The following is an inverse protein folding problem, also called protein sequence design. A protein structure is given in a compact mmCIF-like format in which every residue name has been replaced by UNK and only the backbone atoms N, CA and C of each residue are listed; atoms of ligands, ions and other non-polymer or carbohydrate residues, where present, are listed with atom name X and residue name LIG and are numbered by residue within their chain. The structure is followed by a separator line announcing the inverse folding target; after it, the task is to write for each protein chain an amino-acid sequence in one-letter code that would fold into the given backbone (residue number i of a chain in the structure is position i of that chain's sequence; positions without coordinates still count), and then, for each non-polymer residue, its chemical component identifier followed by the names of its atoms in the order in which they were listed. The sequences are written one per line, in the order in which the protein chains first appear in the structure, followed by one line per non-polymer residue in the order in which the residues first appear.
data_IF_866459229261
#
_entry.id   IF_866459229261
#
_cell.length_a   1.000
_cell.length_b   1.000
_cell.length_c   1.000
_cell.angle_alpha   90.00
_cell.angle_beta   90.00
_cell.angle_gamma   90.00
#
_symmetry.space_group_name_H-M   'P 1'
#
loop_
_entity.id
_entity.type
_entity.pdbx_description
1 polymer ?
#
# COMPACT_ATOMS: atom_id res chain seq x y z
N UNK A 1 -19.34 -14.73 -22.93
CA UNK A 1 -18.28 -14.00 -22.14
C UNK A 1 -18.34 -14.87 -20.43
N UNK A 2 -16.93 -15.41 -19.91
CA UNK A 2 -16.93 -16.32 -19.38
C UNK A 2 -16.18 -15.79 -17.81
N UNK A 3 -16.91 -15.50 -16.57
CA UNK A 3 -16.68 -14.96 -15.51
C UNK A 3 -15.71 -15.75 -14.71
N UNK A 4 -14.95 -15.22 -14.24
CA UNK A 4 -14.51 -16.17 -13.01
C UNK A 4 -14.69 -15.42 -11.77
N UNK A 5 -15.05 -15.97 -10.76
CA UNK A 5 -15.21 -15.47 -9.30
C UNK A 5 -14.42 -16.05 -8.20
N UNK A 6 -13.24 -15.75 -7.78
CA UNK A 6 -12.11 -15.94 -6.89
C UNK A 6 -12.43 -15.95 -5.50
N UNK A 7 -12.55 -16.58 -4.76
CA UNK A 7 -12.87 -16.43 -3.43
C UNK A 7 -14.49 -15.92 -2.65
N UNK A 8 -15.28 -16.98 -3.09
CA UNK A 8 -16.59 -16.09 -2.71
C UNK A 8 -17.23 -17.08 -1.93
N UNK A 9 -17.11 -17.13 -0.61
CA UNK A 9 -17.25 -18.50 0.15
C UNK A 9 -18.93 -18.57 0.38
N UNK A 10 -19.91 -17.97 0.32
CA UNK A 10 -21.13 -17.58 0.84
C UNK A 10 -22.04 -17.34 -0.75
N UNK A 11 -21.35 -17.29 -2.01
CA UNK A 11 -21.78 -17.06 -2.92
C UNK A 11 -22.20 -15.95 -3.32
N UNK A 12 -22.54 -15.10 -2.42
CA UNK A 12 -23.24 -13.24 -2.87
C UNK A 12 -22.26 -12.97 -4.12
N UNK A 13 -21.19 -12.45 -4.54
CA UNK A 13 -20.74 -11.68 -5.69
C UNK A 13 -21.13 -12.77 -6.43
N UNK A 14 -21.88 -14.10 -6.93
CA UNK A 14 -21.91 -14.86 -7.85
C UNK A 14 -23.26 -14.59 -8.39
N UNK A 15 -24.18 -14.69 -6.96
CA UNK A 15 -25.44 -14.00 -6.92
C UNK A 15 -26.01 -13.00 -7.85
N UNK A 16 -24.71 -11.85 -7.19
CA UNK A 16 -25.04 -10.46 -7.88
C UNK A 16 -25.02 -10.40 -9.41
N UNK A 17 -24.19 -11.09 -9.75
CA UNK A 17 -23.85 -11.06 -11.15
C UNK A 17 -25.34 -11.94 -11.93
N UNK A 18 -25.28 -12.81 -11.91
CA UNK A 18 -26.47 -13.40 -12.06
C UNK A 18 -27.71 -13.00 -11.96
N UNK A 19 -28.25 -12.43 -10.85
CA UNK A 19 -29.56 -11.64 -10.52
C UNK A 19 -29.72 -10.57 -11.05
N UNK A 20 -28.44 -9.18 -10.62
CA UNK A 20 -28.44 -8.06 -10.61
C UNK A 20 -27.88 -7.31 -12.09
N UNK A 21 -26.87 -7.90 -12.06
CA UNK A 21 -26.26 -7.81 -13.75
C UNK A 21 -26.69 -8.48 -14.88
N UNK A 22 -27.67 -9.69 -14.39
CA UNK A 22 -28.23 -10.53 -15.55
C UNK A 22 -26.87 -11.54 -16.54
N UNK A 23 -25.96 -11.50 -15.93
CA UNK A 23 -24.99 -13.00 -16.54
C UNK A 23 -25.71 -13.77 -16.64
N UNK A 24 -25.75 -14.70 -17.61
CA UNK A 24 -25.75 -16.68 -18.40
C UNK A 24 -25.37 -16.87 -16.94
N UNK A 25 -25.69 -17.73 -16.04
CA UNK A 25 -25.58 -18.83 -14.71
C UNK A 25 -24.38 -19.64 -15.62
N UNK A 26 -24.95 -20.13 -16.60
CA UNK A 26 -23.42 -21.06 -17.47
C UNK A 26 -22.30 -20.17 -18.16
N UNK A 27 -22.08 -19.04 -18.14
CA UNK A 27 -21.39 -18.18 -17.96
C UNK A 27 -20.09 -17.50 -17.14
N UNK A 28 -20.72 -18.37 -15.36
CA UNK A 28 -20.27 -17.93 -14.21
C UNK A 28 -19.29 -18.98 -13.42
N UNK A 29 -18.06 -19.19 -13.40
CA UNK A 29 -17.70 -20.23 -12.59
C UNK A 29 -17.17 -19.60 -10.88
N UNK A 30 -17.14 -20.34 -10.11
CA UNK A 30 -16.42 -20.20 -9.14
C UNK A 30 -15.72 -20.75 -8.72
N UNK A 31 -14.71 -20.31 -7.80
CA UNK A 31 -13.22 -21.21 -7.11
C UNK A 31 -12.89 -20.60 -5.55
N UNK A 32 -12.91 -21.43 -4.61
CA UNK A 32 -12.72 -21.29 -3.71
C UNK A 32 -11.93 -22.18 -2.88
N UNK A 33 -10.63 -21.90 -2.13
CA UNK A 33 -9.48 -22.69 -1.49
C UNK A 33 -9.98 -23.62 -0.25
N UNK A 34 -11.14 -23.18 0.11
CA UNK A 34 -11.41 -23.60 1.41
C UNK A 34 -13.04 -24.89 1.00
N UNK A 35 -12.53 -26.02 1.47
CA UNK A 35 -13.37 -27.00 0.94
C UNK A 35 -14.61 -27.50 1.38
N UNK A 36 -14.63 -26.25 2.82
CA UNK A 36 -16.28 -26.18 3.49
C UNK A 36 -16.77 -25.15 2.40
N UNK A 37 -16.69 -24.07 1.75
CA UNK A 37 -16.93 -22.85 0.76
C UNK A 37 -17.27 -23.58 -0.29
N UNK A 38 -16.32 -24.59 -0.49
CA UNK A 38 -16.55 -25.16 -2.02
C UNK A 38 -17.67 -26.42 -1.88
N UNK A 39 -18.37 -26.87 -0.75
CA UNK A 39 -19.03 -27.63 -0.46
C UNK A 39 -20.72 -26.71 -0.67
N UNK A 40 -20.72 -25.53 0.15
CA UNK A 40 -21.81 -25.40 0.01
C UNK A 40 -22.00 -24.17 -1.14
N UNK A 41 -20.71 -24.17 -2.02
CA UNK A 41 -20.88 -23.23 -3.70
C UNK A 41 -21.53 -24.34 -4.36
N UNK A 42 -21.18 -26.02 -4.34
CA UNK A 42 -21.79 -26.72 -4.71
C UNK A 42 -23.17 -27.10 -4.68
N UNK A 43 -23.65 -26.60 -3.40
CA UNK A 43 -25.06 -26.76 -3.12
C UNK A 43 -25.89 -25.74 -3.90
N UNK A 44 -25.04 -24.25 -3.97
CA UNK A 44 -25.74 -23.01 -4.84
C UNK A 44 -25.91 -23.47 -6.57
N UNK A 45 -24.56 -23.75 -6.79
CA UNK A 45 -24.79 -24.06 -8.18
C UNK A 45 -25.66 -24.90 -8.67
N UNK A 46 -26.16 -26.46 -7.94
CA UNK A 46 -27.52 -27.06 -8.15
C UNK A 46 -28.67 -26.34 -8.07
N UNK A 47 -28.82 -25.20 -7.62
CA UNK A 47 -29.96 -24.62 -7.41
C UNK A 47 -30.14 -23.50 -8.65
N UNK A 48 -28.99 -22.66 -8.74
CA UNK A 48 -29.04 -21.45 -9.62
C UNK A 48 -28.01 -22.19 -11.08
N UNK A 49 -27.28 -22.87 -11.10
CA UNK A 49 -26.71 -23.70 -12.42
C UNK A 49 -25.92 -22.78 -12.63
N UNK A 50 -25.17 -22.08 -12.21
CA UNK A 50 -23.40 -21.84 -12.44
C UNK A 50 -22.22 -22.80 -12.37
N UNK A 51 -21.13 -22.76 -12.47
CA UNK A 51 -19.74 -23.55 -12.26
C UNK A 51 -19.52 -23.30 -11.23
N UNK A 52 -19.08 -24.71 -10.56
CA UNK A 52 -17.52 -24.91 -9.54
C UNK A 52 -16.32 -25.14 -10.26
N UNK A 53 -15.24 -24.95 -10.12
CA UNK A 53 -14.01 -25.06 -10.44
C UNK A 53 -13.73 -25.80 -9.31
N UNK A 54 -13.50 -27.16 -9.18
CA UNK A 54 -13.26 -28.08 -8.19
C UNK A 54 -11.62 -28.37 -7.57
N UNK A 55 -10.81 -28.19 -9.04
CA UNK A 55 -9.44 -28.11 -9.11
C UNK A 55 -8.66 -26.93 -8.23
N UNK A 56 -7.57 -27.49 -7.92
CA UNK A 56 -6.99 -26.59 -6.76
C UNK A 56 -6.03 -25.39 -7.60
N UNK A 57 -6.48 -24.32 -8.00
CA UNK A 57 -5.88 -23.03 -9.06
C UNK A 57 -4.78 -22.71 -8.54
N UNK A 58 -4.10 -23.31 -7.08
CA UNK A 58 -2.75 -22.91 -6.76
C UNK A 58 -1.54 -24.07 -7.30
N UNK A 59 -2.01 -25.48 -7.55
CA UNK A 59 -1.23 -26.37 -7.37
C UNK A 59 -1.50 -27.28 -8.94
N UNK A 60 -2.42 -26.52 -9.64
CA UNK A 60 -3.33 -27.09 -10.66
C UNK A 60 -3.43 -26.64 -12.08
N UNK A 61 -3.15 -26.87 -13.04
CA UNK A 61 -3.44 -26.12 -14.49
C UNK A 61 -4.20 -26.51 -14.96
N UNK A 62 -5.51 -25.28 -14.94
CA UNK A 62 -6.83 -26.11 -16.14
C UNK A 62 -6.55 -25.08 -17.33
N UNK A 63 -7.26 -25.60 -18.61
CA UNK A 63 -6.76 -25.42 -19.52
C UNK A 63 -8.54 -24.31 -19.85
N UNK A 64 -8.52 -23.86 -19.08
CA UNK A 64 -9.62 -22.33 -19.52
C UNK A 64 -9.05 -21.31 -19.35
N UNK A 65 -9.68 -20.60 -19.51
CA UNK A 65 -9.24 -18.71 -20.00
C UNK A 65 -10.89 -18.03 -19.29
N UNK A 66 -10.62 -16.87 -18.94
CA UNK A 66 -12.13 -16.25 -19.05
C UNK A 66 -11.56 -14.81 -19.43
N UNK A 67 -13.13 -14.01 -19.57
CA UNK A 67 -12.65 -13.07 -20.27
C UNK A 67 -12.61 -11.85 -19.10
N UNK A 68 -13.46 -12.23 -18.17
CA UNK A 68 -13.52 -11.11 -16.91
C UNK A 68 -13.29 -12.10 -15.34
N UNK A 69 -12.46 -11.44 -14.57
CA UNK A 69 -11.77 -12.17 -12.85
C UNK A 69 -12.22 -11.44 -12.21
N UNK A 70 -12.90 -11.67 -11.37
CA UNK A 70 -13.32 -11.13 -10.43
C UNK A 70 -12.66 -11.52 -8.90
N UNK A 71 -12.05 -10.58 -7.87
CA UNK A 71 -11.59 -11.80 -6.55
C UNK A 71 -11.99 -10.32 -5.58
N UNK A 72 -11.73 -11.19 -4.40
CA UNK A 72 -11.76 -10.60 -3.03
C UNK A 72 -11.12 -11.20 -1.89
N UNK A 73 -9.53 -11.76 -2.63
CA UNK A 73 -8.75 -13.07 -1.75
C UNK A 73 -8.49 -12.07 -0.42
N UNK A 74 -8.49 -13.27 0.94
CA UNK A 74 -8.19 -13.36 2.04
C UNK A 74 -6.57 -12.20 1.83
N UNK A 75 -6.28 -11.65 3.01
CA UNK A 75 -5.25 -10.38 2.80
C UNK A 75 -4.40 -11.05 3.97
N UNK A 76 -4.18 -12.19 4.49
CA UNK A 76 -3.66 -12.60 5.04
C UNK A 76 -2.18 -13.73 4.60
N UNK A 77 -1.21 -13.78 5.19
CA UNK A 77 0.15 -14.46 4.15
C UNK A 77 0.06 -14.08 2.73
N UNK A 78 -0.13 -12.85 2.33
CA UNK A 78 0.37 -12.44 1.10
C UNK A 78 -0.74 -13.20 0.17
N UNK A 79 -1.89 -13.59 0.55
CA UNK A 79 -2.70 -14.67 -0.42
C UNK A 79 -2.98 -14.09 -1.46
N UNK A 80 -3.37 -12.70 -1.39
CA UNK A 80 -3.56 -11.56 -2.54
C UNK A 80 -2.62 -11.56 -3.47
N UNK A 81 -1.34 -11.40 -3.33
CA UNK A 81 -0.07 -12.35 -4.27
C UNK A 81 -0.20 -13.00 -4.73
N UNK A 82 -0.43 -14.07 -4.11
CA UNK A 82 -0.76 -15.56 -5.03
C UNK A 82 -1.90 -15.17 -5.51
N UNK A 83 -2.60 -15.01 -5.66
CA UNK A 83 -3.86 -14.74 -6.30
C UNK A 83 -4.06 -13.92 -7.36
N UNK A 84 -2.60 -12.99 -7.53
CA UNK A 84 -2.49 -12.23 -8.98
C UNK A 84 -2.34 -12.94 -9.64
N UNK A 85 -1.12 -13.81 -8.95
CA UNK A 85 -0.06 -14.61 -9.94
C UNK A 85 -1.01 -15.82 -10.62
N UNK A 86 -2.53 -15.91 -10.65
CA UNK A 86 -3.06 -17.25 -11.34
C UNK A 86 -3.83 -16.12 -12.36
N UNK A 87 -3.88 -14.55 -12.38
CA UNK A 87 -4.15 -14.12 -13.62
C UNK A 87 -3.89 -13.98 -15.45
N UNK A 88 -2.45 -14.44 -15.23
CA UNK A 88 -2.15 -14.52 -16.59
C UNK A 88 -2.29 -15.97 -17.02
N UNK A 89 -2.45 -17.04 -16.39
CA UNK A 89 -2.72 -18.30 -16.60
C UNK A 89 -4.31 -18.18 -16.80
N UNK A 90 -4.89 -17.74 -16.31
CA UNK A 90 -6.57 -17.96 -16.20
C UNK A 90 -7.25 -16.53 -17.22
N UNK A 91 -6.35 -15.51 -17.61
CA UNK A 91 -7.35 -14.35 -18.01
C UNK A 91 -7.07 -14.75 -19.81
N UNK A 92 -7.92 -13.92 -20.56
CA UNK A 92 -7.79 -14.06 -22.06
C UNK A 92 -7.28 -12.96 -21.96
N UNK A 93 -6.59 -12.51 -23.40
CA UNK A 93 -5.73 -11.67 -24.43
C UNK A 93 -6.11 -10.44 -23.68
N UNK A 94 -7.53 -10.27 -24.22
CA UNK A 94 -8.15 -8.85 -24.29
C UNK A 94 -9.18 -8.90 -22.60
N UNK A 95 -9.02 -9.83 -21.76
CA UNK A 95 -9.36 -9.98 -20.56
C UNK A 95 -8.98 -8.91 -19.55
N UNK A 96 -10.17 -8.80 -18.79
CA UNK A 96 -10.19 -7.74 -17.31
C UNK A 96 -10.39 -8.65 -16.05
N UNK A 97 -9.39 -7.95 -15.57
CA UNK A 97 -9.54 -8.55 -14.33
C UNK A 97 -9.69 -7.09 -13.07
N UNK A 98 -10.83 -7.57 -12.11
CA UNK A 98 -11.10 -6.66 -10.88
C UNK A 98 -10.46 -7.58 -9.19
N UNK A 99 -9.51 -6.73 -8.93
CA UNK A 99 -9.20 -6.88 -7.34
C UNK A 99 -9.20 -5.93 -5.79
N UNK A 100 -9.92 -6.70 -5.23
CA UNK A 100 -9.84 -6.00 -3.82
C UNK A 100 -8.98 -6.40 -3.26
N UNK A 101 -7.98 -5.67 -2.82
CA UNK A 101 -6.22 -6.00 -2.38
C UNK A 101 -6.08 -4.66 -1.49
N UNK A 102 -5.31 -4.83 -0.22
CA UNK A 102 -4.51 -4.47 0.45
C UNK A 102 -3.66 -3.33 -0.54
N UNK A 103 -3.89 -1.73 0.09
CA UNK A 103 -3.54 -0.32 -0.16
C UNK A 103 -2.12 -0.53 -0.31
N UNK A 104 -1.31 -1.79 0.76
CA UNK A 104 0.08 -1.56 0.19
C UNK A 104 0.21 -2.36 -1.26
N UNK A 105 -0.22 -2.71 -2.22
CA UNK A 105 0.00 -2.47 -3.61
C UNK A 105 0.62 -1.29 -4.41
N UNK A 106 0.38 -0.65 -3.45
CA UNK A 106 0.75 0.86 -3.91
C UNK A 106 2.19 1.14 -3.45
N UNK A 107 2.84 0.19 -2.93
CA UNK A 107 3.89 0.37 -1.93
C UNK A 107 4.99 0.13 -3.07
N UNK A 108 6.40 0.91 -3.61
CA UNK A 108 7.20 0.58 -4.28
C UNK A 108 8.30 -0.66 -3.86
N UNK A 109 8.35 -1.87 -4.85
CA UNK A 109 9.59 -2.73 -3.85
C UNK A 109 8.18 -3.96 -3.07
N UNK A 110 7.48 -3.64 -3.23
CA UNK A 110 6.34 -4.82 -2.37
C UNK A 110 6.33 -5.79 -3.18
N UNK A 111 6.35 -7.65 -2.82
CA UNK A 111 6.27 -8.26 -3.82
C UNK A 111 4.86 -8.08 -4.94
N UNK A 112 3.39 -7.32 -4.26
CA UNK A 112 2.33 -7.14 -4.52
C UNK A 112 2.84 -6.18 -5.88
N UNK A 113 3.13 -4.75 -5.33
CA UNK A 113 3.49 -3.62 -6.62
C UNK A 113 4.69 -4.56 -7.43
N UNK A 114 5.56 -4.97 -7.24
CA UNK A 114 6.25 -5.55 -7.95
C UNK A 114 5.84 -6.49 -9.13
N UNK A 115 5.03 -7.49 -8.39
CA UNK A 115 4.54 -8.00 -9.21
C UNK A 115 3.48 -7.52 -10.21
N UNK A 116 2.59 -6.68 -9.80
CA UNK A 116 1.88 -6.06 -10.93
C UNK A 116 2.47 -5.57 -11.90
N UNK A 117 3.74 -4.52 -11.51
CA UNK A 117 4.41 -3.57 -12.64
C UNK A 117 4.59 -4.74 -13.34
N UNK A 118 5.44 -5.75 -13.40
CA UNK A 118 5.76 -6.76 -14.47
C UNK A 118 5.03 -7.83 -15.42
N UNK A 119 3.66 -7.98 -14.74
CA UNK A 119 3.07 -9.04 -15.00
C UNK A 119 1.76 -8.63 -15.53
N UNK A 120 1.59 -7.69 -15.00
CA UNK A 120 -0.07 -7.20 -15.20
C UNK A 120 0.06 -5.11 -15.65
N UNK A 121 -0.83 -5.58 -16.71
CA UNK A 121 -1.30 -3.87 -17.27
C UNK A 121 -2.07 -3.27 -16.29
N UNK A 122 -2.32 -2.43 -15.44
CA UNK A 122 -3.04 -1.46 -14.89
C UNK A 122 -4.14 -0.90 -15.26
N UNK A 123 -4.78 -0.55 -15.35
CA UNK A 123 -5.55 0.50 -15.86
C UNK A 123 -6.18 1.69 -15.07
N UNK A 124 -6.83 0.93 -13.24
CA UNK A 124 -6.86 1.81 -12.83
C UNK A 124 -6.74 1.33 -10.98
N UNK A 125 -6.61 2.11 -10.50
CA UNK A 125 -6.68 2.01 -8.91
C UNK A 125 -7.46 2.58 -8.28
N UNK A 126 -8.59 2.14 -7.70
CA UNK A 126 -9.69 2.74 -6.63
C UNK A 126 -9.63 2.70 -5.13
N UNK A 127 -9.14 4.21 -4.70
CA UNK A 127 -9.27 4.01 -3.12
C UNK A 127 -10.41 4.08 -2.94
N UNK A 128 -11.85 4.50 -3.43
CA UNK A 128 -12.72 4.37 -2.38
C UNK A 128 -13.31 3.80 -1.87
N UNK A 129 -13.29 2.58 -1.89
CA UNK A 129 -13.92 1.31 -1.32
C UNK A 129 -12.92 1.46 0.55
N UNK A 130 -11.84 1.75 0.64
CA UNK A 130 -10.91 1.90 1.55
C UNK A 130 -12.10 1.83 3.00
N UNK A 131 -12.57 3.25 3.01
CA UNK A 131 -13.36 3.59 4.31
C UNK A 131 -14.62 2.74 4.55
N UNK A 132 -15.09 1.71 3.45
CA UNK A 132 -15.76 0.69 3.77
C UNK A 132 -15.73 -0.17 4.63
N UNK A 133 -14.87 -0.45 4.97
CA UNK A 133 -13.80 -1.76 5.27
C UNK A 133 -12.92 -1.42 6.53
N UNK A 134 -13.12 -0.05 6.93
CA UNK A 134 -12.40 0.06 8.11
C UNK A 134 -12.52 -0.57 9.26
N UNK A 135 -13.62 -1.09 9.48
CA UNK A 135 -14.76 -1.20 10.62
C UNK A 135 -14.47 -3.17 11.13
N UNK A 136 -13.67 -3.75 10.06
CA UNK A 136 -13.69 -5.36 9.72
C UNK A 136 -11.90 -5.33 9.83
N UNK A 137 -11.29 -4.85 9.75
CA UNK A 137 -9.50 -4.86 9.86
C UNK A 137 -8.78 -3.92 9.83
N UNK A 138 -8.45 -3.69 11.30
CA UNK A 138 -7.91 -2.54 12.21
C UNK A 138 -6.46 -2.32 11.56
N UNK A 139 -6.37 -1.63 10.63
CA UNK A 139 -5.31 -0.65 10.03
C UNK A 139 -4.69 -0.92 8.46
N UNK A 140 -6.07 -1.86 7.56
CA UNK A 140 -6.13 -2.79 6.53
C UNK A 140 -6.77 -1.87 5.35
N UNK A 141 -5.40 -1.21 4.96
CA UNK A 141 -7.10 -0.29 4.15
C UNK A 141 -6.91 -1.18 2.59
N UNK A 142 -7.95 -0.91 1.82
CA UNK A 142 -8.34 -1.61 0.32
C UNK A 142 -8.21 -1.11 -0.89
N UNK A 143 -7.72 -1.26 -1.84
CA UNK A 143 -8.04 -0.86 -2.72
C UNK A 143 -8.54 -1.83 -3.98
N UNK A 144 -9.38 -1.09 -5.37
CA UNK A 144 -10.12 -1.58 -5.65
C UNK A 144 -9.11 -1.81 -7.28
N UNK A 145 -8.46 -2.89 -7.76
CA UNK A 145 -7.53 -2.34 -9.20
C UNK A 145 -8.26 -3.15 -10.47
N UNK A 146 -8.28 -2.52 -11.03
CA UNK A 146 -8.41 -3.14 -12.51
C UNK A 146 -7.44 -3.07 -13.34
N UNK A 147 -7.62 -4.21 -14.52
CA UNK A 147 -6.41 -4.13 -15.47
C UNK A 147 -6.60 -5.01 -16.44
N UNK A 148 -5.49 -5.56 -17.04
CA UNK A 148 -5.63 -6.97 -17.86
C UNK A 148 -3.85 -7.75 -18.13
N UNK A 149 -3.90 -8.43 -18.91
CA UNK A 149 -2.51 -8.92 -19.02
C UNK A 149 -1.52 -8.06 -19.85
N UNK A 150 -0.25 -7.81 -19.47
CA UNK A 150 0.52 -7.30 -19.93
C UNK A 150 1.49 -6.55 -18.54
N UNK A 151 1.92 -5.65 -19.19
CA UNK A 151 3.28 -4.83 -18.52
C UNK A 151 2.38 -3.38 -17.62
N UNK A 152 2.61 -2.77 -16.95
CA UNK A 152 2.07 -1.18 -16.60
C UNK A 152 3.53 -0.74 -16.84
N UNK A 153 3.27 -0.05 -17.58
CA UNK A 153 4.42 0.34 -18.73
C UNK A 153 4.62 2.26 -18.05
N UNK A 154 3.67 2.50 -18.03
CA UNK A 154 2.90 3.81 -18.14
C UNK A 154 2.50 4.52 -16.62
N UNK A 155 2.31 5.50 -16.89
CA UNK A 155 0.88 6.21 -15.22
C UNK A 155 -0.07 5.27 -15.53
N UNK A 156 -0.57 5.48 -14.89
CA UNK A 156 -2.58 5.05 -14.29
C UNK A 156 -3.28 5.93 -13.34
N UNK A 157 -4.40 5.97 -13.51
CA UNK A 157 -5.60 6.52 -12.57
C UNK A 157 -5.22 6.09 -11.47
N UNK A 158 -4.78 6.72 -10.62
CA UNK A 158 -5.49 6.63 -9.26
C UNK A 158 -6.70 7.38 -8.57
N UNK A 159 -7.86 6.96 -8.81
CA UNK A 159 -8.86 7.65 -7.56
C UNK A 159 -8.97 7.75 -6.54
N UNK A 160 -8.94 8.77 -5.96
CA UNK A 160 -8.94 8.75 -4.06
C UNK A 160 -10.07 8.75 -3.49
N UNK A 161 -10.42 8.92 -2.48
CA UNK A 161 -10.84 8.75 -1.29
C UNK A 161 -12.48 10.03 -1.78
N UNK A 162 -12.64 11.00 -2.22
CA UNK A 162 -12.93 12.02 -2.53
C UNK A 162 -13.39 12.12 -3.99
N UNK A 163 -12.89 10.36 -4.88
CA UNK A 163 -13.52 10.80 -6.11
C UNK A 163 -12.77 11.40 -7.05
N UNK A 164 -11.64 12.40 -6.52
CA UNK A 164 -10.41 12.86 -7.77
C UNK A 164 -9.25 12.07 -8.19
N UNK A 165 -9.32 12.31 -9.52
CA UNK A 165 -8.34 11.37 -9.86
C UNK A 165 -6.66 11.85 -10.14
N UNK A 166 -5.89 11.38 -9.68
CA UNK A 166 -4.49 11.42 -10.15
C UNK A 166 -3.63 10.52 -11.19
N UNK A 167 -2.66 10.83 -11.40
CA UNK A 167 -2.14 10.39 -11.77
C UNK A 167 -0.68 9.49 -11.56
N UNK A 168 -0.54 8.46 -11.22
CA UNK A 168 0.60 7.85 -10.46
C UNK A 168 1.12 6.74 -10.95
N UNK A 169 2.44 5.96 -10.59
CA UNK A 169 3.22 4.81 -10.92
C UNK A 169 3.56 4.02 -9.84
N UNK A 170 4.17 2.60 -10.23
CA UNK A 170 4.52 1.86 -8.72
C UNK A 170 5.92 2.22 -8.44
N UNK A 171 6.65 2.91 -9.29
CA UNK A 171 8.18 3.67 -8.82
C UNK A 171 7.47 5.06 -7.75
N UNK A 172 6.62 5.42 -7.55
CA UNK A 172 5.98 6.70 -6.71
C UNK A 172 6.01 6.26 -4.94
N UNK A 173 7.04 7.33 -4.64
CA UNK A 173 6.08 7.01 -3.04
C UNK A 173 4.67 7.45 -3.28
N UNK A 174 3.69 6.23 -3.25
CA UNK A 174 2.37 6.69 -3.37
C UNK A 174 2.12 6.57 -1.74
N UNK A 175 1.14 7.84 -1.09
CA UNK A 175 0.77 7.23 -0.13
C UNK A 175 -0.37 6.21 0.17
N UNK A 176 -0.71 5.60 1.77
CA UNK A 176 -1.40 4.37 1.42
C UNK A 176 -2.70 4.42 2.22
N UNK A 177 -3.14 6.42 3.20
CA UNK A 177 -4.10 6.51 3.38
C UNK A 177 -5.25 7.08 3.05
N UNK A 178 -6.27 7.50 3.66
CA UNK A 178 -7.24 8.48 3.26
C UNK A 178 -6.34 9.80 3.04
N UNK A 179 -6.83 10.17 1.42
CA UNK A 179 -6.20 11.37 0.91
C UNK A 179 -6.95 12.20 -0.25
N UNK A 180 -6.61 13.59 0.00
CA UNK A 180 -7.01 14.65 -0.93
C UNK A 180 -5.98 14.64 -2.06
N UNK A 181 -6.11 15.57 -3.02
CA UNK A 181 -5.11 15.88 -4.06
C UNK A 181 -4.07 16.46 -3.52
N UNK A 182 -4.33 17.73 -2.32
CA UNK A 182 -3.50 18.11 -1.69
C UNK A 182 -2.42 17.59 -0.98
N UNK A 183 -2.86 16.41 0.05
CA UNK A 183 -2.53 15.28 0.93
C UNK A 183 -1.15 14.51 -0.47
N UNK A 184 -1.78 13.91 -1.82
CA UNK A 184 -1.07 13.60 -2.50
C UNK A 184 0.27 14.25 -2.51
N UNK A 185 -0.26 15.33 -3.68
CA UNK A 185 0.78 16.08 -4.12
C UNK A 185 1.75 16.60 -3.30
N UNK A 186 1.51 16.32 -1.73
CA UNK A 186 2.75 17.07 -0.32
C UNK A 186 3.42 15.61 -0.03
N UNK A 187 2.98 14.39 -0.18
CA UNK A 187 3.53 13.69 -0.24
C UNK A 187 4.63 13.65 -0.86
N UNK A 188 4.06 13.56 -2.25
CA UNK A 188 5.35 12.94 -3.61
C UNK A 188 5.96 14.61 -3.55
N UNK A 189 6.19 15.34 -3.11
CA UNK A 189 7.28 16.70 -2.90
C UNK A 189 8.04 16.27 -2.14
N UNK A 190 7.71 15.93 -0.77
CA UNK A 190 8.71 15.53 0.32
C UNK A 190 9.37 14.31 0.46
N UNK A 191 8.63 13.23 0.09
CA UNK A 191 8.83 11.93 -0.32
C UNK A 191 9.99 11.83 -1.53
N UNK A 192 11.14 11.43 -1.41
CA UNK A 192 11.91 10.89 -2.43
C UNK A 192 12.69 9.99 -2.50
N UNK A 193 13.24 9.54 -3.48
CA UNK A 193 14.57 8.38 -3.23
C UNK A 193 15.91 8.90 -3.66
N UNK A 194 15.74 9.77 -2.50
CA UNK A 194 17.72 10.50 -2.47
C UNK A 194 18.08 10.12 -1.33
N UNK A 195 17.48 9.23 -0.27
CA UNK A 195 18.49 9.68 0.99
C UNK A 195 19.68 8.69 1.02
N UNK A 196 20.19 8.45 2.20
CA UNK A 196 21.71 7.69 2.54
C UNK A 196 21.37 6.84 3.29
N UNK A 197 20.22 6.24 3.68
CA UNK A 197 19.93 5.45 4.56
C UNK A 197 19.92 3.67 4.28
N UNK A 198 21.13 3.40 5.43
CA UNK A 198 21.51 1.88 5.26
C UNK A 198 20.88 1.31 5.87
N UNK A 199 20.52 -0.17 5.83
CA UNK A 199 20.10 -0.98 6.73
C UNK A 199 21.02 -1.84 7.45
N UNK A 200 20.77 -1.57 8.87
CA UNK A 200 22.43 -2.38 9.92
C UNK A 200 21.49 -3.46 10.59
N UNK A 201 22.12 -4.83 9.99
CA UNK A 201 21.68 -6.31 10.28
C UNK A 201 22.06 -6.29 11.50
N UNK A 202 23.47 -6.24 11.57
CA UNK A 202 24.41 -6.89 12.64
C UNK A 202 25.29 -5.88 13.37
N UNK A 203 25.94 -6.08 14.51
CA UNK A 203 27.34 -5.40 14.73
C UNK A 203 27.17 -3.76 15.03
N UNK A 204 28.24 -3.53 15.12
CA UNK A 204 28.54 -1.87 15.89
C UNK A 204 28.47 -0.78 14.15
N UNK A 205 27.96 0.01 14.36
CA UNK A 205 28.03 0.99 12.96
C UNK A 205 28.81 1.62 13.38
N UNK A 206 29.80 1.63 12.48
CA UNK A 206 31.78 2.49 11.77
C UNK A 206 31.52 3.51 11.92
N UNK A 207 30.30 3.90 11.91
CA UNK A 207 30.41 5.50 11.72
C UNK A 207 30.24 6.33 12.98
N UNK A 208 31.17 7.46 13.08
CA UNK A 208 31.55 8.30 14.12
C UNK A 208 29.96 8.93 14.72
N UNK A 209 29.38 9.81 13.73
CA UNK A 209 27.96 10.03 13.60
C UNK A 209 27.08 9.74 12.64
N UNK A 210 26.25 9.05 13.39
CA UNK A 210 24.77 9.03 12.60
C UNK A 210 23.35 9.05 12.93
N UNK A 211 22.87 9.12 12.35
CA UNK A 211 20.99 9.54 12.60
C UNK A 211 20.55 8.16 12.41
N UNK A 212 19.93 7.39 13.17
CA UNK A 212 19.26 6.01 13.16
C UNK A 212 17.69 6.15 13.61
N UNK A 213 17.12 4.92 12.58
CA UNK A 213 15.44 4.89 12.76
C UNK A 213 15.60 3.27 12.72
N UNK A 214 14.64 3.40 13.98
CA UNK A 214 14.52 1.97 14.17
C UNK A 214 12.61 1.90 13.56
N UNK A 215 12.56 0.37 12.69
CA UNK A 215 11.52 0.03 12.62
C UNK A 215 10.35 -0.17 14.11
N UNK A 216 9.31 0.43 14.68
CA UNK A 216 8.89 -0.18 15.33
C UNK A 216 7.24 -0.15 14.65
N UNK A 217 6.91 -1.07 15.41
CA UNK A 217 5.31 -1.33 15.59
C UNK A 217 4.30 -0.71 16.28
N UNK A 218 4.85 -0.06 16.81
CA UNK A 218 3.91 0.65 17.85
C UNK A 218 4.23 1.99 17.54
N UNK A 219 2.88 2.72 17.38
CA UNK A 219 3.01 4.30 17.64
C UNK A 219 3.11 4.58 18.91
N UNK A 220 3.82 6.19 19.39
CA UNK A 220 3.80 6.27 20.88
C UNK A 220 3.36 8.17 20.33
N UNK A 221 2.32 8.35 20.44
CA UNK A 221 1.69 10.01 19.93
C UNK A 221 1.81 10.25 18.63
N UNK A 222 1.62 9.72 17.46
CA UNK A 222 1.64 9.61 15.99
C UNK A 222 3.01 10.08 15.64
N UNK A 223 3.99 9.98 16.63
CA UNK A 223 5.62 10.09 16.39
C UNK A 223 6.22 9.25 15.62
N UNK A 224 6.55 9.36 14.32
CA UNK A 224 7.56 8.28 13.54
C UNK A 224 8.98 8.51 14.91
N UNK A 225 8.93 6.77 15.33
CA UNK A 225 10.21 6.48 16.50
C UNK A 225 11.27 6.35 15.71
N UNK A 226 11.73 7.57 15.73
CA UNK A 226 13.69 8.06 15.60
C UNK A 226 14.36 7.97 16.35
N UNK A 227 15.44 7.32 16.57
CA UNK A 227 16.08 7.44 17.50
C UNK A 227 17.23 7.83 16.67
N UNK A 228 17.64 8.86 17.26
CA UNK A 228 19.23 9.53 16.79
C UNK A 228 20.04 9.13 17.52
N UNK A 229 21.60 8.44 17.39
CA UNK A 229 22.71 8.65 18.33
C UNK A 229 23.89 9.25 17.41
N UNK A 230 23.97 10.30 18.13
CA UNK A 230 25.49 11.11 17.55
C UNK A 230 26.34 10.60 18.81
N UNK A 231 27.51 9.99 17.64
CA UNK A 231 28.77 9.66 18.17
C UNK A 231 28.69 8.52 19.20
N UNK A 232 28.12 7.57 19.48
CA UNK A 232 28.14 6.34 19.91
C UNK A 232 27.28 5.23 19.64
N UNK A 233 27.53 4.00 19.74
CA UNK A 233 27.23 3.08 19.72
C UNK A 233 26.01 2.67 20.85
N UNK A 234 24.85 2.05 20.49
CA UNK A 234 23.83 1.76 21.52
C UNK A 234 23.44 0.68 21.56
N UNK A 235 23.17 -0.64 22.72
CA UNK A 235 22.99 -1.92 22.57
C UNK A 235 21.59 -2.11 22.02
N UNK A 236 21.17 -3.14 21.07
CA UNK A 236 20.03 -2.99 20.73
C UNK A 236 19.13 -2.28 19.30
N UNK A 237 20.53 -1.33 18.80
CA UNK A 237 20.18 -0.53 17.49
C UNK A 237 19.30 -1.74 16.46
N UNK A 238 19.99 -3.14 16.50
CA UNK A 238 19.72 -4.02 15.16
C UNK A 238 18.45 -3.87 14.44
N UNK A 239 18.35 -4.43 13.39
CA UNK A 239 17.51 -4.61 12.47
C UNK A 239 16.63 -3.07 12.24
N UNK A 240 17.38 -1.92 12.39
CA UNK A 240 16.64 -0.28 11.86
C UNK A 240 17.66 -0.46 10.30
N UNK A 241 17.41 1.33 10.76
CA UNK A 241 18.05 2.12 9.58
C UNK A 241 19.21 3.69 9.52
N UNK A 242 20.22 3.50 9.36
CA UNK A 242 21.11 4.75 9.68
C UNK A 242 21.61 5.32 8.62
N UNK A 243 22.03 6.63 8.74
CA UNK A 243 22.65 7.60 7.94
C UNK A 243 24.07 8.02 8.17
N UNK A 244 24.85 8.12 7.85
CA UNK A 244 26.33 8.45 8.60
C UNK A 244 26.24 10.18 8.14
N UNK A 245 26.69 10.65 9.48
CA UNK A 245 26.99 12.05 9.35
C UNK A 245 28.06 13.03 9.12
N UNK A 246 28.37 14.23 9.08
CA UNK A 246 29.91 14.48 8.53
C UNK A 246 30.10 15.26 10.49
N UNK A 247 28.94 15.39 11.20
CA UNK A 247 29.43 15.99 12.46
C UNK A 247 28.26 15.47 13.94
N UNK A 248 28.26 15.60 14.75
CA UNK A 248 27.15 15.64 15.70
C UNK A 248 26.31 16.69 15.61
N UNK A 249 26.34 17.82 15.16
CA UNK A 249 25.35 18.94 14.94
C UNK A 249 24.63 18.60 14.02
N UNK A 250 24.93 17.63 12.74
CA UNK A 250 24.71 17.34 11.62
C UNK A 250 23.43 16.20 12.24
N UNK A 251 24.14 15.22 12.82
CA UNK A 251 22.98 13.84 12.86
C UNK A 251 21.96 14.43 13.99
N UNK A 252 22.10 15.87 14.85
CA UNK A 252 21.03 16.49 15.65
C UNK A 252 19.93 16.37 15.18
N UNK A 253 20.77 17.75 14.44
CA UNK A 253 19.67 18.43 13.23
C UNK A 253 18.45 17.36 12.68
N UNK A 254 19.34 16.72 11.65
CA UNK A 254 18.18 15.52 10.95
C UNK A 254 17.16 14.64 11.96
N UNK A 255 17.76 14.48 13.09
CA UNK A 255 16.56 13.59 14.03
C UNK A 255 16.03 14.50 14.59
N UNK A 256 16.03 15.90 14.70
CA UNK A 256 15.23 16.50 15.45
C UNK A 256 13.99 17.07 13.99
N UNK A 257 14.47 17.12 12.98
CA UNK A 257 13.72 17.15 11.66
C UNK A 257 12.60 16.30 11.74
N UNK A 258 13.51 14.59 11.67
CA UNK A 258 12.57 13.76 11.65
C UNK A 258 11.38 13.77 12.92
N UNK A 259 12.18 14.21 13.50
CA UNK A 259 11.02 13.93 15.27
C UNK A 259 9.95 15.05 15.35
N UNK A 260 10.50 15.92 15.27
CA UNK A 260 9.29 17.46 15.79
C UNK A 260 9.42 18.58 14.82
N UNK A 261 9.93 17.82 13.74
CA UNK A 261 9.23 18.71 12.39
C UNK A 261 7.58 18.57 12.55
N UNK A 262 6.53 19.51 12.07
CA UNK A 262 4.75 19.14 11.88
C UNK A 262 4.53 18.51 10.20
N UNK A 263 5.61 19.14 9.55
CA UNK A 263 5.73 18.30 7.90
C UNK A 263 5.86 16.86 8.01
N UNK A 264 7.02 16.50 8.66
CA UNK A 264 7.22 14.89 9.11
C UNK A 264 6.42 14.53 9.76
N UNK A 265 5.92 14.52 10.59
CA UNK A 265 4.82 14.59 11.67
C UNK A 265 3.23 14.24 10.96
N UNK A 266 3.61 15.36 9.71
CA UNK A 266 2.23 14.98 8.69
C UNK A 266 2.37 13.88 7.41
N UNK A 267 3.59 14.07 6.85
CA UNK A 267 3.65 12.92 5.90
C UNK A 267 3.71 11.38 6.63
N UNK A 268 4.13 11.58 8.18
CA UNK A 268 4.16 9.91 9.19
C UNK A 268 2.69 9.61 9.20
N UNK A 269 1.53 10.45 9.09
CA UNK A 269 0.66 10.71 9.25
C UNK A 269 -0.39 9.87 7.73
N UNK A 270 0.47 10.21 7.05
CA UNK A 270 -0.26 9.94 5.69
C UNK A 270 0.69 8.38 5.12
N UNK A 271 1.29 8.13 5.58
CA UNK A 271 1.83 6.49 5.51
C UNK A 271 1.31 5.39 6.37
N UNK A 272 0.57 6.05 7.55
CA UNK A 272 -0.01 5.25 8.97
C UNK A 272 -0.57 4.06 8.44
N UNK A 273 -1.43 3.54 7.20
CA UNK A 273 -1.86 2.01 6.86
C UNK A 273 -0.69 1.09 7.23
N UNK A 274 0.55 1.29 7.40
CA UNK A 274 1.67 0.10 8.14
C UNK A 274 1.81 0.67 9.81
N UNK A 275 1.84 -0.01 10.32
CA UNK A 275 2.31 -0.48 11.74
C UNK A 275 4.05 -0.25 11.94
N UNK A 276 4.07 -0.36 10.44
CA UNK A 276 5.95 0.42 10.79
C UNK A 276 6.61 0.60 9.95
N UNK A 277 7.22 1.66 10.57
CA UNK A 277 8.31 1.93 9.02
C UNK A 277 9.20 0.62 8.48
N UNK A 278 8.60 -0.04 7.32
CA UNK A 278 9.39 -1.07 6.64
C UNK A 278 10.56 -0.71 5.97
N UNK A 279 11.10 -1.26 5.37
CA UNK A 279 12.33 -1.15 4.55
C UNK A 279 12.33 -0.09 3.59
N UNK A 280 10.68 0.02 3.09
CA UNK A 280 10.22 0.24 1.67
C UNK A 280 9.76 1.81 1.93
N UNK A 281 9.75 2.17 3.19
CA UNK A 281 9.40 3.48 3.59
C UNK A 281 10.49 4.43 3.40
N UNK A 282 11.74 3.44 3.98
CA UNK A 282 13.42 4.24 4.24
C UNK A 282 13.46 4.36 2.82
N UNK A 283 13.26 3.91 1.69
CA UNK A 283 13.63 4.03 0.47
C UNK A 283 13.19 5.78 -0.28
N UNK A 284 11.64 6.36 0.43
CA UNK A 284 11.41 7.48 -0.02
C UNK A 284 11.95 8.34 1.27
N UNK A 285 12.21 8.29 2.37
CA UNK A 285 13.00 9.50 3.22
C UNK A 285 13.71 9.90 2.44
N UNK A 286 13.75 11.56 2.26
CA UNK A 286 13.62 12.44 1.76
C UNK A 286 15.71 12.48 2.32
N UNK A 287 16.65 13.12 1.66
CA UNK A 287 18.08 13.59 1.94
C UNK A 287 17.62 14.90 2.84
N UNK A 288 17.91 15.24 3.83
CA UNK A 288 18.00 16.69 4.28
C UNK A 288 19.45 16.50 5.12
N UNK A 289 20.52 16.18 4.70
CA UNK A 289 21.57 16.81 5.12
C UNK A 289 21.56 18.30 4.93
N UNK A 290 21.18 18.86 3.85
CA UNK A 290 21.75 20.44 3.30
C UNK A 290 20.30 21.31 4.38
N UNK A 291 19.38 20.83 4.80
CA UNK A 291 18.22 21.00 5.87
C UNK A 291 18.63 22.08 6.67
N UNK A 292 18.08 23.31 7.18
CA UNK A 292 18.37 23.57 8.06
C UNK A 292 17.13 23.36 9.07
N UNK A 293 17.45 23.71 10.38
CA UNK A 293 16.42 23.37 11.05
C UNK A 293 16.58 24.99 12.64
N UNK A 294 16.27 25.88 12.10
CA UNK A 294 16.37 26.90 13.36
C UNK A 294 14.54 27.05 13.55
N UNK A 295 13.27 26.87 12.87
CA UNK A 295 12.50 26.85 12.79
C UNK A 295 11.68 25.79 12.07
N UNK A 296 10.38 25.61 12.27
CA UNK A 296 9.52 25.01 10.93
C UNK A 296 9.62 24.90 9.26
N UNK A 297 9.52 27.06 9.17
CA UNK A 297 9.78 27.53 8.52
C UNK A 297 10.82 27.07 7.45
N UNK A 298 11.92 26.41 7.72
CA UNK A 298 13.34 26.10 6.68
C UNK A 298 12.74 24.91 6.85
N UNK A 299 11.79 24.11 7.09
CA UNK A 299 12.07 22.57 6.67
C UNK A 299 10.45 22.95 5.71
N UNK A 300 10.07 23.84 5.97
CA UNK A 300 8.78 24.26 4.40
C UNK A 300 9.51 24.88 3.37
N UNK A 301 10.60 25.67 3.52
CA UNK A 301 11.73 26.72 2.49
C UNK A 301 12.07 25.40 1.60
N UNK A 302 12.48 24.45 2.62
CA UNK A 302 13.74 23.03 1.78
C UNK A 302 12.64 22.86 1.08
N UNK A 303 11.61 22.31 1.39
CA UNK A 303 10.77 20.85 0.55
C UNK A 303 10.01 21.88 -0.35
N UNK A 304 9.77 23.15 -0.74
CA UNK A 304 8.57 24.32 -1.36
C UNK A 304 7.50 24.33 -0.91
N UNK A 305 7.09 24.50 0.13
CA UNK A 305 5.67 23.91 1.15
C UNK A 305 5.00 25.22 0.81
N UNK A 306 3.86 25.73 0.09
CA UNK A 306 3.32 26.38 -0.26
C UNK A 306 2.21 26.92 1.42
N UNK A 307 1.55 28.01 1.38
CA UNK A 307 0.92 28.93 2.69
C UNK A 307 -0.07 28.15 2.79
N UNK A 308 -0.65 27.70 1.78
CA UNK A 308 -2.55 27.06 1.61
C UNK A 308 -1.92 25.31 2.02
N UNK A 309 -0.50 24.51 1.54
CA UNK A 309 -0.22 23.24 2.35
C UNK A 309 -0.14 23.59 3.81
N UNK A 310 0.58 24.64 4.11
CA UNK A 310 1.07 24.68 5.70
C UNK A 310 -0.25 25.03 6.31
N UNK A 311 -0.99 25.56 6.04
CA UNK A 311 -2.88 25.76 6.45
C UNK A 311 -3.27 23.73 6.43
N UNK A 312 -3.17 23.70 5.65
CA UNK A 312 -3.90 21.93 5.23
C UNK A 312 -2.83 21.10 6.54
N UNK A 313 -1.21 21.13 6.60
CA UNK A 313 -0.58 20.16 7.39
C UNK A 313 -1.18 20.36 8.98
N UNK A 314 -1.61 22.06 9.13
CA UNK A 314 -1.97 22.41 9.98
C UNK A 314 -3.38 21.49 10.80
N UNK A 315 -4.32 21.67 10.07
CA UNK A 315 -5.67 21.61 10.08
C UNK A 315 -5.32 19.88 10.26
N UNK A 316 -4.98 19.13 9.29
CA UNK A 316 -4.82 17.47 9.77
C UNK A 316 -4.21 17.14 10.98
N UNK A 317 -3.56 18.41 11.40
CA UNK A 317 -2.44 17.63 12.68
C UNK A 317 -3.46 17.97 14.06
N UNK A 318 -4.24 18.82 13.56
CA UNK A 318 -5.15 19.32 14.87
C UNK A 318 -6.84 18.59 15.21
N UNK A 319 -6.86 18.19 13.96
CA UNK A 319 -8.07 17.11 13.71
C UNK A 319 -7.99 15.91 14.61
N UNK A 320 -6.33 15.03 14.40
CA UNK A 320 -6.05 14.52 15.03
C UNK A 320 -5.75 14.15 16.39
N UNK A 321 -5.24 15.37 16.82
CA UNK A 321 -5.33 15.44 18.33
C UNK A 321 -6.59 15.47 19.00
N UNK A 322 -7.56 15.80 18.49
CA UNK A 322 -9.34 15.73 18.97
C UNK A 322 -9.85 14.39 18.88
N UNK A 323 -9.31 13.43 18.09
CA UNK A 323 -9.79 12.02 18.36
C UNK A 323 -9.40 11.13 19.44
N UNK A 324 -8.10 11.79 20.14
CA UNK A 324 -7.02 10.98 20.52
C UNK A 324 -7.46 11.14 22.29
N UNK A 325 -8.65 12.28 22.70
CA UNK A 325 -9.26 12.17 23.66
C UNK A 325 -10.41 12.08 24.02
#
# INVERSE_FOLDING_TARGET
MDYLILFDPDGTSTMRLIVEYGISPSDVYVWDNLSTHQSLLQKLAKVYKFNVIEQDLFTEDIDMRFGKILSNPPYDDGMYVKTMKLIPNLLTEDGEFQFLVPNKILIPYTKGATFAKNNLRIDRIDLTYGSSFVDSIEGTWVCNVVGGLGKTVDKFPLVLPNEDVVETDFDSPNPVMEMNPTDFTLHNKVMRNDNKFVMHKKGKISAKYFTYIRPTAKRVNNKLRYHGVANQWVEGLENGFYQECNSAEQAERMLKIYTESELFRYISYCNIGFTMISRFNKEFLPNIEDCCYNSEQDVYDFFGVTEDEKEHIREVLAKKRNKHH
#
